data_IF_431263039050
#
_entry.id   IF_431263039050
#
_cell.length_a   1.000
_cell.length_b   1.000
_cell.length_c   1.000
_cell.angle_alpha   90.00
_cell.angle_beta   90.00
_cell.angle_gamma   90.00
#
_symmetry.space_group_name_H-M   'P 1'
#
loop_
_entity.id
_entity.type
_entity.pdbx_description
1 polymer ?
#
# COMPACT_ATOMS: atom_id res chain seq x y z
N UNK A 1 21.36 8.33 7.18
CA UNK A 1 19.82 8.58 5.93
C UNK A 1 19.26 7.67 6.44
N UNK A 2 18.27 8.35 6.42
CA UNK A 2 16.75 7.41 6.79
C UNK A 2 16.72 6.01 5.56
N UNK A 3 16.32 4.86 6.58
CA UNK A 3 15.69 3.58 5.48
C UNK A 3 14.09 3.62 4.89
N UNK A 4 14.08 3.56 3.77
CA UNK A 4 13.25 3.71 2.96
C UNK A 4 12.90 2.07 2.07
N UNK A 5 11.74 1.81 2.37
CA UNK A 5 11.43 0.67 2.00
C UNK A 5 10.50 0.77 0.71
N UNK A 6 10.00 0.10 -0.11
CA UNK A 6 9.02 -0.16 -1.17
C UNK A 6 8.46 -1.58 -1.05
N UNK A 7 7.64 -1.78 -0.63
CA UNK A 7 6.93 -3.37 -0.85
C UNK A 7 6.15 -3.24 -1.83
N UNK A 8 6.41 -4.39 -2.50
CA UNK A 8 5.26 -4.72 -4.09
C UNK A 8 5.31 -5.94 -4.22
N UNK A 9 3.70 -5.92 -3.55
CA UNK A 9 3.44 -7.46 -3.51
C UNK A 9 3.50 -8.12 -5.39
N UNK A 10 3.42 -9.23 -5.35
CA UNK A 10 3.53 -9.60 -7.01
C UNK A 10 2.75 -11.06 -6.74
N UNK A 11 1.48 -11.27 -7.69
CA UNK A 11 1.23 -12.38 -8.08
C UNK A 11 0.70 -12.21 -9.84
N UNK A 12 2.01 -13.00 -10.84
CA UNK A 12 1.76 -12.73 -12.04
C UNK A 12 1.60 -11.20 -12.83
N UNK A 13 2.94 -10.88 -12.51
CA UNK A 13 3.70 -9.44 -12.94
C UNK A 13 4.76 -9.64 -13.85
N UNK A 14 5.63 -10.80 -14.31
CA UNK A 14 6.61 -10.68 -15.28
C UNK A 14 6.85 -9.70 -16.20
N UNK A 15 5.59 -9.01 -16.78
CA UNK A 15 5.48 -7.90 -17.88
C UNK A 15 6.04 -6.28 -16.93
N UNK A 16 5.69 -6.60 -15.99
CA UNK A 16 5.85 -4.80 -15.35
C UNK A 16 7.04 -5.13 -14.22
N UNK A 17 7.42 -6.24 -13.41
CA UNK A 17 8.51 -6.16 -12.36
C UNK A 17 9.61 -5.70 -12.78
N UNK A 18 10.68 -5.77 -13.85
CA UNK A 18 11.81 -5.49 -14.35
C UNK A 18 11.81 -3.96 -14.35
N UNK A 19 10.42 -3.55 -15.18
CA UNK A 19 10.63 -2.02 -15.83
C UNK A 19 10.16 -1.09 -13.84
N UNK A 20 9.30 -1.42 -13.05
CA UNK A 20 9.46 -0.99 -11.64
C UNK A 20 9.77 -0.85 -11.16
N UNK A 21 10.74 -2.09 -10.63
CA UNK A 21 12.30 -2.12 -10.14
C UNK A 21 13.12 -1.09 -10.22
N UNK A 22 13.79 -1.13 -11.54
CA UNK A 22 14.98 -0.48 -12.39
C UNK A 22 14.56 1.29 -11.95
N UNK A 23 12.99 1.62 -12.19
CA UNK A 23 12.70 2.88 -12.33
C UNK A 23 12.41 3.43 -11.02
N UNK A 24 12.32 2.67 -10.02
CA UNK A 24 12.43 2.74 -8.47
C UNK A 24 13.46 3.33 -7.95
N UNK A 25 14.58 2.13 -8.38
CA UNK A 25 16.32 2.52 -8.23
C UNK A 25 16.70 3.64 -8.83
N UNK A 26 16.27 4.06 -10.32
CA UNK A 26 17.05 5.49 -11.36
C UNK A 26 16.30 6.65 -10.50
N UNK A 27 15.82 6.76 -9.05
CA UNK A 27 14.83 7.81 -8.89
C UNK A 27 15.98 8.81 -7.80
N UNK A 28 16.03 9.61 -7.45
CA UNK A 28 16.89 10.27 -6.58
C UNK A 28 16.53 9.78 -5.49
N UNK A 29 17.54 9.36 -4.34
CA UNK A 29 17.44 8.93 -2.76
C UNK A 29 17.35 7.48 -2.64
N UNK A 30 17.64 6.91 -1.63
CA UNK A 30 18.15 5.69 -0.94
C UNK A 30 17.18 5.01 -0.78
N UNK A 31 16.23 4.06 -1.90
CA UNK A 31 15.37 3.82 -1.58
C UNK A 31 16.05 1.72 -2.22
N UNK A 32 15.12 0.57 -0.63
CA UNK A 32 14.88 -0.08 -1.11
C UNK A 32 13.72 -1.21 -1.36
N UNK A 33 13.46 -2.05 -1.70
CA UNK A 33 12.80 -3.05 -2.88
C UNK A 33 12.82 -4.57 -1.98
N UNK A 34 11.44 -4.51 -1.19
CA UNK A 34 11.04 -5.76 -1.03
C UNK A 34 10.00 -6.15 -1.92
N UNK A 35 10.34 -7.24 -2.76
CA UNK A 35 8.88 -7.66 -3.29
C UNK A 35 8.31 -9.26 -2.70
N UNK A 36 7.40 -9.55 -2.46
CA UNK A 36 6.54 -10.32 -1.74
C UNK A 36 5.67 -10.68 -3.13
N UNK A 37 6.17 -11.86 -3.51
CA UNK A 37 5.77 -12.79 -4.28
C UNK A 37 4.78 -14.09 -4.34
N UNK A 38 3.72 -13.71 -4.49
CA UNK A 38 2.19 -15.16 -4.06
C UNK A 38 2.77 -16.09 -5.08
N UNK A 39 3.61 -16.70 -4.71
CA UNK A 39 3.86 -17.90 -5.89
C UNK A 39 3.98 -18.27 -7.55
N UNK A 40 4.23 -16.65 -7.87
CA UNK A 40 3.62 -16.70 -9.46
C UNK A 40 4.56 -17.71 -10.31
N UNK A 41 3.38 -18.32 -11.11
CA UNK A 41 3.89 -19.10 -12.09
C UNK A 41 4.87 -18.87 -13.32
N UNK A 42 4.25 -17.65 -13.84
CA UNK A 42 4.80 -16.63 -15.12
C UNK A 42 6.31 -16.03 -15.29
N UNK A 43 6.88 -16.85 -13.57
CA UNK A 43 8.71 -16.56 -13.56
C UNK A 43 8.83 -14.88 -13.20
N UNK A 44 7.76 -14.67 -12.80
CA UNK A 44 8.07 -13.10 -12.21
C UNK A 44 9.15 -13.34 -10.77
N UNK A 45 9.37 -14.74 -9.56
CA UNK A 45 10.32 -14.34 -9.09
C UNK A 45 11.37 -14.64 -9.28
N UNK A 46 11.96 -15.05 -10.59
CA UNK A 46 13.10 -15.36 -11.12
C UNK A 46 13.45 -14.62 -11.77
N UNK A 47 12.41 -13.73 -12.59
CA UNK A 47 13.63 -12.21 -12.85
C UNK A 47 13.74 -11.54 -11.76
N UNK A 48 13.39 -11.29 -10.72
CA UNK A 48 13.52 -10.93 -9.41
C UNK A 48 14.62 -11.19 -9.33
N UNK A 49 15.10 -12.10 -8.87
CA UNK A 49 16.44 -12.70 -8.00
C UNK A 49 17.27 -12.70 -8.91
N UNK A 50 17.14 -12.29 -10.61
CA UNK A 50 18.16 -12.10 -11.95
C UNK A 50 18.83 -10.65 -11.13
N UNK A 51 17.29 -9.52 -11.04
CA UNK A 51 17.92 -8.46 -10.77
C UNK A 51 18.98 -8.08 -8.95
N UNK A 52 18.73 -9.10 -8.34
CA UNK A 52 19.10 -9.08 -6.86
C UNK A 52 20.65 -9.11 -7.28
N UNK A 53 21.35 -9.59 -8.34
CA UNK A 53 22.66 -9.02 -8.74
C UNK A 53 22.96 -8.14 -9.09
N UNK A 54 22.06 -7.18 -9.52
CA UNK A 54 22.14 -5.92 -9.96
C UNK A 54 22.57 -5.46 -8.93
N UNK A 55 21.38 -5.28 -8.30
CA UNK A 55 20.90 -3.81 -7.16
C UNK A 55 21.17 -4.26 -5.14
N UNK A 56 22.61 -5.52 -5.65
CA UNK A 56 22.67 -5.76 -4.03
C UNK A 56 22.64 -5.04 -2.64
N UNK A 57 21.98 -5.60 -1.63
CA UNK A 57 21.29 -5.57 -0.26
C UNK A 57 19.94 -4.78 -0.40
N UNK A 58 19.95 -3.82 -1.65
CA UNK A 58 18.86 -3.24 -2.09
C UNK A 58 17.21 -3.76 -2.53
N UNK A 59 17.18 -4.87 -2.87
CA UNK A 59 16.25 -5.83 -3.63
C UNK A 59 16.51 -6.85 -2.57
N UNK A 60 15.03 -7.27 -2.36
CA UNK A 60 14.89 -8.73 -1.57
C UNK A 60 14.11 -9.36 -1.99
N UNK A 61 13.66 -10.35 -1.92
CA UNK A 61 12.38 -11.38 -2.15
C UNK A 61 11.94 -12.25 -1.13
N UNK A 62 10.62 -12.45 -0.78
CA UNK A 62 10.00 -13.19 -0.08
C UNK A 62 8.80 -14.01 -1.08
N UNK A 63 9.07 -15.14 -1.06
CA UNK A 63 8.63 -16.08 -1.95
C UNK A 63 7.28 -16.62 -0.92
N UNK A 64 5.73 -16.84 -1.06
CA UNK A 64 4.53 -17.00 -0.46
C UNK A 64 4.57 -18.08 -0.80
N UNK A 65 3.63 -19.36 -0.81
CA UNK A 65 3.43 -20.70 -1.10
C UNK A 65 1.93 -20.71 -1.90
N UNK A 66 1.54 -19.22 -2.11
CA UNK A 66 0.84 -19.02 -3.19
C UNK A 66 -0.54 -17.61 -3.08
N UNK A 67 -1.35 -17.41 -3.69
CA UNK A 67 -2.08 -16.17 -3.49
C UNK A 67 -3.11 -16.34 -1.94
N UNK A 68 -2.28 -15.72 -1.09
CA UNK A 68 -2.74 -15.57 0.21
C UNK A 68 -3.19 -13.96 0.46
N UNK A 69 -3.39 -13.13 -0.21
CA UNK A 69 -4.16 -11.78 -0.80
C UNK A 69 -3.22 -10.57 -0.12
N UNK A 70 -3.73 -9.48 -0.62
CA UNK A 70 -2.60 -8.56 -0.46
C UNK A 70 -2.36 -8.38 0.53
N UNK A 71 -3.38 -7.73 1.62
CA UNK A 71 -2.97 -7.71 2.76
C UNK A 71 -2.34 -7.86 3.76
N UNK A 72 -2.53 -9.43 3.34
CA UNK A 72 -1.13 -10.27 4.01
C UNK A 72 0.05 -10.04 3.48
N UNK A 73 0.41 -10.08 2.30
CA UNK A 73 1.56 -9.60 1.43
C UNK A 73 2.29 -8.57 2.28
N UNK A 74 1.46 -7.36 2.41
CA UNK A 74 2.07 -5.65 3.26
C UNK A 74 1.85 -6.43 4.54
N UNK A 75 1.34 -7.47 5.26
CA UNK A 75 1.74 -7.55 6.49
C UNK A 75 2.83 -8.51 6.63
N UNK A 76 3.37 -9.02 5.58
CA UNK A 76 4.43 -10.09 6.35
C UNK A 76 5.41 -8.88 5.46
N UNK A 77 5.47 -8.18 4.77
CA UNK A 77 6.36 -6.98 4.40
C UNK A 77 6.90 -5.78 5.87
N UNK A 78 5.96 -5.43 6.24
CA UNK A 78 5.64 -5.05 7.36
C UNK A 78 6.16 -5.05 8.33
N UNK A 79 6.28 -6.45 8.77
CA UNK A 79 6.87 -7.26 10.05
C UNK A 79 8.40 -7.29 9.58
N UNK A 80 8.83 -7.76 8.34
CA UNK A 80 10.17 -8.31 7.45
C UNK A 80 10.92 -6.60 7.62
N UNK A 81 9.96 -5.43 7.56
CA UNK A 81 10.66 -3.94 7.41
C UNK A 81 10.97 -3.74 9.04
N UNK A 82 10.02 -3.85 10.09
CA UNK A 82 10.30 -3.68 11.48
C UNK A 82 11.62 -4.38 11.69
N UNK A 83 12.01 -5.71 11.93
CA UNK A 83 12.95 -6.29 12.18
C UNK A 83 14.39 -6.22 11.32
N UNK A 84 14.01 -5.39 10.33
CA UNK A 84 15.53 -4.96 9.71
C UNK A 84 15.59 -3.40 10.02
N UNK A 85 14.92 -2.23 10.57
CA UNK A 85 15.32 -1.23 10.96
C UNK A 85 15.26 0.00 10.21
N UNK A 86 13.82 -0.35 9.17
CA UNK A 86 13.26 0.95 8.35
C UNK A 86 12.59 1.71 8.92
N UNK A 87 12.82 3.07 8.46
CA UNK A 87 12.56 4.38 9.13
C UNK A 87 10.90 4.35 8.71
N UNK A 88 11.00 4.35 7.18
CA UNK A 88 9.72 4.64 6.49
C UNK A 88 9.33 3.28 5.48
N UNK A 89 8.04 2.70 5.35
CA UNK A 89 7.63 1.88 4.43
C UNK A 89 6.27 2.09 4.32
N UNK A 90 6.80 1.90 2.62
CA UNK A 90 5.46 2.54 1.85
C UNK A 90 5.33 1.28 0.63
N UNK A 91 3.80 0.95 0.73
CA UNK A 91 2.96 -0.10 -0.46
C UNK A 91 2.97 1.07 -1.80
N UNK A 92 3.17 -0.17 -2.89
CA UNK A 92 3.03 0.15 -4.30
C UNK A 92 2.59 -0.92 -4.90
N UNK A 93 1.81 -0.92 -5.91
CA UNK A 93 1.43 -1.94 -7.04
C UNK A 93 2.63 -1.88 -8.03
N UNK A 94 2.71 -3.36 -8.47
CA UNK A 94 3.58 -3.40 -9.65
C UNK A 94 3.51 -3.16 -11.20
N UNK A 95 2.14 -2.84 -11.14
CA UNK A 95 1.91 -2.34 -12.35
C UNK A 95 1.73 -0.80 -13.18
N UNK A 96 2.69 0.00 -12.32
CA UNK A 96 2.56 1.40 -12.72
C UNK A 96 1.12 2.22 -12.41
N UNK A 97 -0.12 1.36 -11.92
CA UNK A 97 -0.81 2.21 -11.94
C UNK A 97 -0.64 3.64 -10.72
N UNK A 98 0.64 3.26 -9.27
CA UNK A 98 1.12 3.96 -9.20
C UNK A 98 1.87 4.71 -9.63
N UNK A 99 2.36 6.12 -9.76
CA UNK A 99 3.65 6.81 -10.06
C UNK A 99 4.80 6.59 -9.30
N UNK A 100 5.93 5.66 -9.94
CA UNK A 100 6.80 5.73 -8.60
C UNK A 100 7.87 6.77 -8.21
N UNK A 101 7.61 7.98 -9.53
CA UNK A 101 8.09 9.40 -9.30
C UNK A 101 7.67 10.39 -8.06
N UNK A 102 6.34 9.67 -7.36
CA UNK A 102 5.83 9.97 -6.18
C UNK A 102 6.23 9.70 -5.25
N UNK A 103 7.04 8.50 -5.01
CA UNK A 103 7.75 8.04 -3.66
C UNK A 103 8.74 9.31 -2.96
N UNK A 104 9.48 10.17 -4.14
CA UNK A 104 9.72 11.12 -3.18
C UNK A 104 9.06 11.72 -2.13
N UNK A 105 8.39 12.21 -2.71
CA UNK A 105 7.36 13.13 -2.17
C UNK A 105 6.21 12.38 -1.04
N UNK A 106 5.95 11.10 -1.22
CA UNK A 106 5.32 9.91 -0.62
C UNK A 106 5.77 10.08 1.12
N UNK A 107 7.53 9.99 0.59
CA UNK A 107 8.31 9.69 1.73
C UNK A 107 8.89 10.62 2.57
N UNK A 108 8.92 11.87 2.04
CA UNK A 108 9.02 13.05 2.51
C UNK A 108 7.78 13.69 3.36
N UNK A 109 6.51 13.61 2.80
CA UNK A 109 5.26 13.75 3.90
C UNK A 109 5.48 13.09 4.74
N UNK A 110 5.54 12.14 4.46
CA UNK A 110 5.07 10.56 5.94
C UNK A 110 6.57 11.01 6.70
N UNK A 111 7.83 11.65 6.96
CA UNK A 111 8.61 11.73 7.61
C UNK A 111 8.37 13.19 8.27
N UNK A 112 7.86 14.10 7.57
CA UNK A 112 7.41 15.62 7.86
C UNK A 112 6.24 15.49 9.12
N UNK A 113 4.98 14.55 8.62
CA UNK A 113 4.15 13.95 9.76
C UNK A 113 4.32 13.35 10.79
N UNK A 114 5.38 12.63 10.61
CA UNK A 114 5.39 11.43 11.55
C UNK A 114 4.84 10.02 11.81
N UNK A 115 3.99 10.30 10.97
CA UNK A 115 2.77 9.19 10.69
C UNK A 115 2.13 8.64 9.28
N UNK A 116 1.69 8.82 8.82
CA UNK A 116 1.15 7.99 7.50
C UNK A 116 0.74 9.13 6.44
N UNK A 117 1.30 8.55 4.91
CA UNK A 117 0.69 9.71 4.15
C UNK A 117 0.21 8.64 2.85
N UNK A 118 -0.63 9.28 2.25
CA UNK A 118 -1.14 8.19 1.74
C UNK A 118 -1.53 9.15 -0.10
N UNK A 119 -1.19 8.78 -1.49
CA UNK A 119 -1.12 9.10 -2.41
C UNK A 119 -2.53 9.09 -2.59
N UNK A 120 -3.10 10.25 -2.58
CA UNK A 120 -4.70 10.21 -2.50
C UNK A 120 -5.06 10.56 -4.50
N UNK A 121 -6.14 10.04 -4.74
CA UNK A 121 -6.82 10.29 -6.24
C UNK A 121 -8.34 11.55 -6.28
N UNK A 122 -8.26 11.99 -4.54
CA UNK A 122 -9.16 12.51 -4.18
C UNK A 122 -8.90 13.98 -3.49
N UNK A 123 -8.57 14.60 -3.00
CA UNK A 123 -6.94 15.59 -2.06
C UNK A 123 -7.17 16.89 -3.01
N UNK A 124 -7.05 16.47 -3.98
CA UNK A 124 -7.23 18.20 -5.12
C UNK A 124 -7.65 17.68 -5.95
N UNK A 125 -8.99 17.34 -6.22
CA UNK A 125 -10.09 16.97 -7.65
C UNK A 125 -10.45 15.58 -7.60
N UNK A 126 -10.51 15.06 -8.75
CA UNK A 126 -10.66 13.85 -8.78
C UNK A 126 -9.32 13.51 -10.15
N UNK A 127 -8.36 12.60 -9.55
CA UNK A 127 -7.08 12.74 -10.70
C UNK A 127 -6.95 11.05 -10.75
N UNK A 128 -8.07 10.56 -11.68
CA UNK A 128 -7.59 9.37 -12.20
C UNK A 128 -7.78 9.32 -14.13
N UNK A 129 -6.94 8.48 -14.64
CA UNK A 129 -6.83 8.41 -16.11
C UNK A 129 -7.68 7.15 -16.85
N UNK A 130 -8.03 7.04 -17.33
CA UNK A 130 -8.79 5.74 -18.50
C UNK A 130 -9.58 5.02 -17.59
N UNK A 131 -10.32 5.72 -16.17
CA UNK A 131 -11.70 4.73 -15.40
C UNK A 131 -12.77 5.17 -16.63
N UNK A 132 -13.62 3.85 -16.35
CA UNK A 132 -15.07 4.07 -16.38
C UNK A 132 -15.32 4.82 -15.86
N UNK A 133 -16.30 5.57 -15.81
CA UNK A 133 -17.15 6.59 -14.95
C UNK A 133 -18.10 5.95 -13.92
N UNK A 134 -18.52 5.03 -14.10
CA UNK A 134 -19.09 3.76 -12.91
C UNK A 134 -17.86 3.40 -11.75
N UNK A 135 -16.83 3.26 -12.18
CA UNK A 135 -15.62 2.82 -11.35
C UNK A 135 -14.64 4.34 -10.43
N UNK A 136 -15.20 5.41 -10.84
CA UNK A 136 -14.99 6.94 -10.48
C UNK A 136 -15.80 6.98 -9.92
N UNK A 137 -17.13 7.34 -9.83
CA UNK A 137 -18.09 7.20 -9.15
C UNK A 137 -18.25 6.03 -7.88
N UNK A 138 -18.25 4.81 -7.87
CA UNK A 138 -18.24 3.85 -6.92
C UNK A 138 -16.81 4.27 -6.20
N UNK A 139 -15.39 4.52 -6.89
CA UNK A 139 -14.51 4.39 -5.27
C UNK A 139 -14.69 6.05 -4.89
N UNK A 140 -15.34 6.65 -5.31
CA UNK A 140 -15.14 8.23 -4.34
C UNK A 140 -16.14 8.10 -3.92
N UNK A 141 -17.71 7.37 -3.83
CA UNK A 141 -18.41 7.17 -3.27
C UNK A 141 -18.34 6.61 -1.51
N UNK A 142 -17.51 5.59 -2.03
CA UNK A 142 -16.90 4.13 -1.00
C UNK A 142 -15.87 5.11 -0.25
N UNK A 143 -15.06 5.93 -0.40
CA UNK A 143 -14.43 6.76 0.36
C UNK A 143 -15.20 8.04 1.13
N UNK A 144 -16.33 8.22 0.36
CA UNK A 144 -17.27 9.38 1.42
C UNK A 144 -17.90 8.80 2.08
N UNK A 145 -18.10 7.26 1.63
CA UNK A 145 -19.08 6.49 3.00
C UNK A 145 -18.05 5.91 4.34
N UNK A 146 -17.19 5.93 3.90
CA UNK A 146 -15.41 5.13 4.90
C UNK A 146 -15.71 6.54 5.34
N UNK A 147 -15.13 7.51 5.27
CA UNK A 147 -15.03 8.64 5.94
C UNK A 147 -15.97 9.44 6.74
N UNK A 148 -17.35 9.25 6.49
CA UNK A 148 -18.16 9.91 6.97
C UNK A 148 -18.67 8.56 8.26
N UNK A 149 -18.65 7.57 8.29
CA UNK A 149 -18.88 6.42 8.98
C UNK A 149 -17.86 6.49 10.24
N UNK A 150 -16.32 6.50 9.47
CA UNK A 150 -14.96 6.66 10.69
C UNK A 150 -14.48 8.20 10.77
N UNK A 151 -15.66 8.86 10.64
CA UNK A 151 -15.20 10.45 11.10
C UNK A 151 -14.02 10.93 10.95
N UNK A 152 -13.50 10.06 9.63
CA UNK A 152 -11.80 10.04 9.09
C UNK A 152 -11.43 11.72 7.87
N UNK A 153 -10.65 12.55 8.34
CA UNK A 153 -10.29 13.76 7.56
C UNK A 153 -9.61 13.06 5.94
N UNK A 154 -9.43 12.16 5.98
CA UNK A 154 -8.86 11.51 4.51
C UNK A 154 -10.15 11.27 3.46
N UNK A 155 -9.66 12.16 1.93
CA UNK A 155 -10.02 12.28 0.93
C UNK A 155 -10.39 10.70 0.70
N UNK A 156 -8.96 9.71 0.21
CA UNK A 156 -8.78 8.60 -0.39
C UNK A 156 -8.77 7.65 0.93
N UNK A 157 -9.84 6.91 1.73
CA UNK A 157 -9.50 6.39 2.42
C UNK A 157 -9.34 4.99 1.71
N UNK A 158 -9.43 4.74 0.83
CA UNK A 158 -9.39 3.20 -0.23
C UNK A 158 -8.17 3.54 -0.60
N UNK A 159 -7.25 4.26 -0.56
CA UNK A 159 -5.98 4.18 -1.16
C UNK A 159 -5.01 3.14 -0.74
N UNK A 160 -3.89 1.97 -2.20
CA UNK A 160 -2.94 1.51 -1.74
C UNK A 160 -1.95 1.66 -1.98
N UNK A 161 -1.02 3.23 -2.16
CA UNK A 161 -0.46 3.37 -1.99
C UNK A 161 -0.19 4.11 -1.09
N UNK A 162 0.57 4.43 0.13
CA UNK A 162 0.55 4.40 1.57
C UNK A 162 1.72 4.37 2.16
N UNK A 163 2.81 5.78 2.65
CA UNK A 163 3.78 5.30 3.09
C UNK A 163 3.55 5.35 5.12
N UNK A 164 4.11 4.65 5.58
CA UNK A 164 3.69 4.43 7.04
C UNK A 164 5.34 4.56 7.77
N UNK A 165 5.40 5.55 8.75
CA UNK A 165 6.60 5.71 9.77
C UNK A 165 6.84 4.36 10.46
N UNK A 166 7.83 4.32 10.87
CA UNK A 166 8.31 2.87 11.49
C UNK A 166 7.32 3.15 12.85
N UNK A 167 7.03 4.35 13.43
CA UNK A 167 7.28 4.35 14.59
C UNK A 167 5.24 4.11 14.41
N UNK A 168 4.07 4.81 13.56
CA UNK A 168 3.04 4.05 13.10
C UNK A 168 2.99 2.65 13.22
N UNK A 169 4.22 2.17 12.50
CA UNK A 169 3.64 0.21 12.16
C UNK A 169 3.88 -0.18 13.35
N UNK A 170 5.02 0.44 14.47
CA UNK A 170 5.49 -0.41 15.78
C UNK A 170 4.06 -0.29 16.55
N UNK A 171 3.55 0.92 16.70
CA UNK A 171 2.39 0.94 17.11
C UNK A 171 1.11 -0.14 16.76
N UNK A 172 0.83 -0.16 15.56
CA UNK A 172 -0.13 -1.20 15.19
C UNK A 172 0.30 -2.52 15.92
N UNK A 173 -1.02 -3.20 15.92
CA UNK A 173 -0.84 -4.64 15.88
C UNK A 173 -1.15 -5.02 14.70
N UNK A 174 -0.09 -5.75 14.27
CA UNK A 174 0.12 -6.38 12.65
C UNK A 174 -0.83 -7.75 12.85
N UNK A 175 -1.17 -8.38 13.83
CA UNK A 175 -1.42 -9.55 14.04
C UNK A 175 -3.10 -9.49 14.11
N UNK A 176 -3.46 -8.20 14.69
CA UNK A 176 -5.14 -7.92 14.99
C UNK A 176 -5.52 -7.46 13.79
N UNK A 177 -5.12 -7.07 12.84
CA UNK A 177 -5.62 -6.54 11.51
C UNK A 177 -6.65 -7.84 10.69
N UNK A 178 -7.62 -7.78 10.43
CA UNK A 178 -8.94 -8.41 10.04
C UNK A 178 -9.42 -8.30 9.04
N UNK A 179 -9.30 -7.50 8.24
CA UNK A 179 -10.04 -7.04 7.06
C UNK A 179 -9.10 -7.38 5.92
N UNK A 180 -10.13 -7.93 4.73
CA UNK A 180 -8.95 -8.03 3.34
C UNK A 180 -9.30 -7.16 2.65
N UNK A 181 -8.44 -7.66 1.10
CA UNK A 181 -8.88 -6.69 -0.47
C UNK A 181 -8.31 -5.14 0.16
N UNK A 182 -9.66 -4.28 -0.37
CA UNK A 182 -9.79 -3.18 -0.07
C UNK A 182 -9.79 -2.44 1.25
N UNK A 183 -10.58 -3.13 2.46
CA UNK A 183 -10.72 -3.24 3.34
C UNK A 183 -9.40 -3.00 4.36
N UNK A 184 -8.73 -3.81 4.24
CA UNK A 184 -7.35 -4.01 4.72
C UNK A 184 -6.69 -2.26 4.75
N UNK A 185 -6.52 -1.37 3.44
CA UNK A 185 -6.08 -0.60 3.81
C UNK A 185 -7.16 0.31 4.38
N UNK A 186 -8.49 0.37 4.78
CA UNK A 186 -9.05 1.09 5.40
C UNK A 186 -8.51 1.03 7.20
N UNK A 187 -8.81 -0.11 7.41
CA UNK A 187 -8.32 -0.52 8.68
C UNK A 187 -6.85 0.23 8.92
N UNK A 188 -5.76 -0.31 8.40
CA UNK A 188 -4.49 0.07 8.73
C UNK A 188 -4.64 1.75 9.12
N UNK A 189 -5.17 2.56 7.72
CA UNK A 189 -5.10 3.73 8.15
C UNK A 189 -6.46 4.24 9.21
N UNK A 190 -6.99 3.85 9.60
CA UNK A 190 -8.32 3.89 10.72
C UNK A 190 -7.36 3.81 11.81
N UNK A 191 -6.65 2.52 11.67
CA UNK A 191 -6.00 2.14 13.28
C UNK A 191 -4.81 3.24 13.48
N UNK A 192 -3.81 3.88 12.40
CA UNK A 192 -2.90 4.79 12.92
C UNK A 192 -3.41 5.73 13.37
N UNK A 193 -4.77 6.29 12.71
CA UNK A 193 -5.61 7.34 13.11
C UNK A 193 -6.46 7.60 14.80
N UNK A 194 -6.28 6.29 14.70
CA UNK A 194 -7.27 6.02 16.18
C UNK A 194 -6.26 6.14 17.31
N UNK A 195 -4.74 5.74 17.24
CA UNK A 195 -3.48 5.36 18.10
C UNK A 195 -3.00 7.32 17.86
N UNK A 196 -3.65 8.06 17.20
CA UNK A 196 -3.49 9.29 17.51
C UNK A 196 -2.56 10.01 16.07
N UNK A 197 -1.90 8.90 15.34
CA UNK A 197 -0.84 9.65 14.60
C UNK A 197 -1.61 10.05 12.92
N UNK A 198 -0.57 11.33 12.57
CA UNK A 198 -1.49 12.46 11.34
C UNK A 198 -1.38 11.06 10.46
N UNK A 199 -2.76 11.57 9.57
CA UNK A 199 -2.37 11.36 8.34
C UNK A 199 -2.65 12.82 7.04
N UNK A 200 -1.58 12.34 6.51
CA UNK A 200 -1.48 13.35 5.31
C UNK A 200 -1.40 12.84 3.66
N UNK A 201 -2.19 13.57 3.23
CA UNK A 201 -2.43 13.15 1.58
C UNK A 201 -1.62 14.38 0.74
N UNK A 202 -1.32 13.24 0.08
CA UNK A 202 -0.20 13.81 -1.16
C UNK A 202 -1.09 13.14 -2.68
N UNK A 203 -1.32 14.50 -3.15
CA UNK A 203 -1.77 14.50 -5.14
C UNK A 203 -0.82 13.53 -5.40
N UNK A 204 -1.61 12.70 -6.35
CA UNK A 204 -1.07 11.84 -7.35
C UNK A 204 -2.21 11.54 -8.80
N UNK A 205 -1.79 10.84 -9.55
CA UNK A 205 -2.48 10.74 -10.29
C UNK A 205 -2.38 9.28 -11.02
N UNK A 206 -3.98 8.58 -11.03
CA UNK A 206 -3.59 7.54 -10.71
C UNK A 206 -4.34 6.79 -12.37
N UNK A 207 -3.34 5.83 -12.65
CA UNK A 207 -3.04 5.25 -14.35
C UNK A 207 -3.99 4.11 -14.22
N UNK A 208 -5.09 3.96 -14.94
CA UNK A 208 -5.53 2.39 -15.17
C UNK A 208 -4.07 2.05 -16.07
N UNK A 209 -4.14 0.40 -15.16
CA UNK A 209 -3.24 -0.38 -15.92
C UNK A 209 -3.19 -0.56 -17.11
N UNK A 210 -1.83 -0.60 -18.03
CA UNK A 210 -2.12 -0.88 -19.46
C UNK A 210 -2.00 -2.37 -19.97
N UNK A 211 -1.64 -2.96 -19.21
CA UNK A 211 -1.36 -4.86 -19.06
C UNK A 211 -1.76 -5.26 -18.14
N UNK A 212 -2.11 -6.62 -18.09
CA UNK A 212 -3.28 -7.61 -17.11
C UNK A 212 -4.52 -7.49 -17.15
N UNK A 213 -5.16 -8.12 -16.19
CA UNK A 213 -6.62 -8.27 -16.06
C UNK A 213 -6.92 -7.97 -14.78
N UNK A 214 -8.18 -7.18 -14.49
CA UNK A 214 -8.18 -6.58 -12.69
C UNK A 214 -8.76 -8.16 -12.21
N UNK A 215 -7.89 -8.23 -11.04
CA UNK A 215 -8.36 -9.79 -10.36
C UNK A 215 -9.45 -9.54 -9.12
N UNK A 216 -10.79 -8.19 -9.27
CA UNK A 216 -11.50 -7.68 -8.59
C UNK A 216 -12.97 -8.85 -8.60
N UNK A 217 -13.41 -9.67 -7.79
CA UNK A 217 -14.43 -10.01 -7.21
C UNK A 217 -15.51 -9.59 -6.45
N UNK A 218 -16.60 -9.41 -6.94
CA UNK A 218 -17.85 -8.74 -6.62
C UNK A 218 -18.32 -8.61 -5.23
N UNK A 219 -18.11 -9.42 -4.83
CA UNK A 219 -18.18 -10.18 -3.19
C UNK A 219 -17.33 -9.18 -2.06
N UNK A 220 -16.45 -8.41 -2.47
CA UNK A 220 -15.43 -7.73 -1.58
C UNK A 220 -16.15 -6.22 -1.03
N UNK A 221 -17.38 -5.84 -1.64
CA UNK A 221 -17.94 -5.07 -1.41
C UNK A 221 -18.86 -4.94 -0.23
N UNK A 222 -19.29 -6.10 0.00
CA UNK A 222 -20.84 -6.32 0.69
C UNK A 222 -20.07 -6.46 2.71
N UNK A 223 -18.97 -7.25 2.41
CA UNK A 223 -17.95 -7.81 3.42
C UNK A 223 -16.95 -6.37 3.77
N UNK A 224 -17.25 -5.41 3.05
CA UNK A 224 -16.11 -3.97 3.17
C UNK A 224 -16.89 -3.28 4.10
N UNK A 225 -18.25 -3.22 3.40
CA UNK A 225 -19.20 -2.14 3.91
C UNK A 225 -19.50 -2.67 5.43
N UNK A 226 -19.77 -3.94 5.63
CA UNK A 226 -20.04 -4.33 6.88
C UNK A 226 -19.28 -4.21 8.23
N UNK A 227 -17.43 -4.18 7.32
CA UNK A 227 -16.03 -4.25 7.91
C UNK A 227 -16.06 -3.04 8.76
N UNK A 228 -16.19 -1.81 7.89
CA UNK A 228 -16.02 -0.39 7.88
C UNK A 228 -16.93 -0.45 9.69
N UNK A 229 -18.56 -0.91 9.70
CA UNK A 229 -19.45 -0.39 10.23
C UNK A 229 -18.99 -0.66 11.35
N UNK A 230 -18.59 -2.29 11.69
CA UNK A 230 -18.01 -3.18 12.91
C UNK A 230 -16.35 -2.41 13.40
N UNK A 231 -15.96 -2.15 12.12
CA UNK A 231 -14.46 -1.42 13.18
C UNK A 231 -14.56 0.18 13.62
N UNK A 232 -15.78 1.33 13.02
CA UNK A 232 -16.09 2.45 13.87
C UNK A 232 -16.38 1.88 15.73
N UNK A 233 -16.67 0.91 15.84
CA UNK A 233 -16.76 0.60 17.57
C UNK A 233 -15.72 -0.34 17.53
N UNK A 234 -14.92 -0.71 17.70
CA UNK A 234 -13.52 -1.77 17.40
C UNK A 234 -12.95 -0.79 18.61
N UNK A 235 -12.21 -1.47 19.68
CA UNK A 235 -11.44 -0.42 20.40
C UNK A 235 -10.32 -0.52 20.00
N UNK A 236 -8.87 0.17 19.62
CA UNK A 236 -7.96 0.27 19.56
C UNK A 236 -6.72 0.49 21.19
N UNK A 237 -5.78 -0.24 20.60
CA UNK A 237 -4.63 -0.61 21.72
C UNK A 237 -3.65 0.07 21.27
N UNK A 238 -2.30 0.39 21.66
CA UNK A 238 -1.11 0.28 21.24
C UNK A 238 -0.82 -1.21 21.56
N UNK A 239 0.09 -1.83 20.85
CA UNK A 239 0.62 -3.00 20.60
C UNK A 239 1.29 -2.87 22.34
N UNK A 240 1.01 -3.54 23.12
CA UNK A 240 2.15 -3.77 24.47
C UNK A 240 1.44 -2.67 25.49
N UNK A 241 0.25 -2.60 24.98
CA UNK A 241 -0.77 -2.04 26.01
C UNK A 241 -2.00 -3.19 26.61
#
# INVERSE_FOLDING_TARGET
>A
MDKNLVIIPTYNEKENIEAIIRKVFSLEGCFHILVIDDGSPDGTAGIVKSLMAEFPERLDIIERKGKLGLGTAYLTGFKWALERGYDYVCEMDADFSHNPDDLPAMFAACAECGGVSVGSRYCDGISVVNWPVGRILMSYYASKYVRGVLRMKVHDCTAGFVCYSRAALEAIDLDDVRMKGYGFQIEMKYTAFKLGFRIVEVPIIFVNRKMGTSKMSSGIFGEAFWGVIKLRFRKFHKKGE
#
